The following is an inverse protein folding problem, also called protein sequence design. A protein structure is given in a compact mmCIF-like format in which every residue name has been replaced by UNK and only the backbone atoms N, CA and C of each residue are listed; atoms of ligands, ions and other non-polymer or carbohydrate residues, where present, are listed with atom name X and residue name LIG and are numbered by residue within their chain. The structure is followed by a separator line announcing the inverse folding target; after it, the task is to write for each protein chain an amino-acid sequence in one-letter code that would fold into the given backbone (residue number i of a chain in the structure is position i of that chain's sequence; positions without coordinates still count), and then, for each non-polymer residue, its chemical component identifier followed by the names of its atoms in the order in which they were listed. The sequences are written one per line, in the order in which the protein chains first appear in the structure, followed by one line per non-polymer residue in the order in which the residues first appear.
data_IF_663740129590
#
_entry.id   IF_663740129590
#
_cell.length_a   1.000
_cell.length_b   1.000
_cell.length_c   1.000
_cell.angle_alpha   90.00
_cell.angle_beta   90.00
_cell.angle_gamma   90.00
#
_symmetry.space_group_name_H-M   'P 1'
#
loop_
_entity.id
_entity.type
_entity.pdbx_description
1 polymer ?
#
# COMPACT_ATOMS: atom_id res chain seq x y z
N UNK A 1 21.23 -0.06 -5.24
CA UNK A 1 20.17 0.37 -3.89
C UNK A 1 21.27 0.12 -2.51
N UNK A 2 21.40 1.09 -1.38
CA UNK A 2 21.96 1.29 -0.17
C UNK A 2 21.00 0.62 0.88
N UNK A 3 21.23 0.32 2.09
CA UNK A 3 20.07 -0.42 2.85
C UNK A 3 19.03 0.33 3.14
N UNK A 4 19.78 1.77 3.56
CA UNK A 4 18.98 3.11 3.52
C UNK A 4 17.74 3.58 2.89
N UNK A 5 18.22 3.21 1.28
CA UNK A 5 16.99 3.50 0.54
C UNK A 5 15.89 2.70 0.23
N UNK A 6 15.99 1.23 0.88
CA UNK A 6 15.09 0.32 0.56
C UNK A 6 14.60 0.47 1.42
N UNK A 7 14.74 0.93 2.54
CA UNK A 7 13.96 1.10 4.06
C UNK A 7 13.43 2.20 4.10
N UNK A 8 13.73 3.59 3.63
CA UNK A 8 13.02 4.87 3.74
C UNK A 8 11.82 5.38 2.54
N UNK A 9 12.09 4.46 1.43
CA UNK A 9 10.72 4.79 0.18
C UNK A 9 9.48 3.96 0.79
N UNK A 10 10.01 2.53 0.92
CA UNK A 10 8.46 2.08 2.23
C UNK A 10 8.21 2.63 3.17
N UNK A 11 8.68 3.38 3.76
CA UNK A 11 8.55 3.99 5.03
C UNK A 11 7.75 5.90 4.52
N UNK A 12 7.60 6.50 3.34
CA UNK A 12 7.30 7.70 3.33
C UNK A 12 6.25 7.28 2.43
N UNK A 13 6.34 6.17 1.14
CA UNK A 13 5.03 5.23 0.80
C UNK A 13 3.93 4.94 1.64
N UNK A 14 4.51 4.50 2.60
CA UNK A 14 3.00 3.89 3.48
C UNK A 14 2.78 4.95 4.38
N UNK A 15 3.59 6.10 4.76
CA UNK A 15 2.84 7.36 5.73
C UNK A 15 1.72 8.26 4.46
N UNK A 16 2.18 8.27 3.44
CA UNK A 16 1.03 8.86 2.53
C UNK A 16 0.05 8.03 2.06
N UNK A 17 0.07 6.39 1.61
CA UNK A 17 -0.86 5.91 1.69
C UNK A 17 -1.52 5.85 2.52
N UNK A 18 -1.07 5.86 4.21
CA UNK A 18 -2.43 5.51 4.95
C UNK A 18 -2.86 6.78 4.98
N UNK A 19 -2.36 8.03 4.89
CA UNK A 19 -2.81 9.46 4.63
C UNK A 19 -4.04 9.32 4.12
N UNK A 20 -4.00 8.81 2.69
CA UNK A 20 -5.08 8.97 1.84
C UNK A 20 -6.26 7.37 2.08
N UNK A 21 -5.97 6.45 2.42
CA UNK A 21 -6.46 5.52 3.14
C UNK A 21 -7.12 5.83 4.23
N UNK A 22 -7.10 6.26 5.48
CA UNK A 22 -7.98 6.41 6.43
C UNK A 22 -8.30 7.56 6.13
N UNK A 23 -9.87 7.61 6.59
CA UNK A 23 -10.95 8.89 6.32
C UNK A 23 -10.65 9.29 7.57
N UNK A 24 -10.67 10.44 7.01
CA UNK A 24 -10.52 11.68 7.95
C UNK A 24 -11.49 12.19 8.97
N UNK A 25 -11.36 11.92 10.77
CA UNK A 25 -12.57 11.78 11.65
C UNK A 25 -13.66 12.66 11.20
N UNK A 26 -13.64 13.22 10.43
CA UNK A 26 -15.27 14.12 10.37
C UNK A 26 -16.33 13.56 10.32
N UNK A 27 -16.94 12.96 11.25
CA UNK A 27 -18.35 12.52 11.23
C UNK A 27 -18.58 11.44 10.35
N UNK A 28 -18.36 10.42 10.60
CA UNK A 28 -19.17 9.32 10.50
C UNK A 28 -19.80 8.58 11.91
N UNK A 29 -21.11 9.49 11.56
CA UNK A 29 -22.47 9.28 12.44
C UNK A 29 -22.67 8.02 12.67
N UNK A 30 -22.51 7.98 13.74
CA UNK A 30 -22.51 6.12 14.73
C UNK A 30 -24.09 5.71 14.29
N UNK A 31 -23.72 5.06 12.87
CA UNK A 31 -24.68 3.78 12.75
C UNK A 31 -23.93 2.42 13.30
N UNK A 32 -23.27 2.54 14.46
CA UNK A 32 -22.61 0.87 14.80
C UNK A 32 -24.62 0.20 14.79
N UNK A 33 -24.93 -1.07 14.16
CA UNK A 33 -25.79 -1.71 14.67
C UNK A 33 -26.18 -1.80 15.91
N UNK A 34 -26.43 -1.64 16.98
CA UNK A 34 -27.09 -2.09 18.40
C UNK A 34 -27.02 -3.68 18.44
N UNK A 35 -27.42 -4.19 16.82
CA UNK A 35 -27.53 -5.76 16.99
C UNK A 35 -25.73 -6.31 16.94
N UNK A 36 -25.25 -7.20 18.30
CA UNK A 36 -24.52 -8.40 18.06
C UNK A 36 -23.63 -8.42 16.48
N UNK A 37 -22.98 -7.13 15.73
CA UNK A 37 -22.23 -7.35 14.62
C UNK A 37 -21.02 -8.48 15.02
N UNK A 38 -20.64 -9.57 14.21
CA UNK A 38 -19.25 -10.13 14.31
C UNK A 38 -17.93 -9.44 14.36
N UNK A 39 -16.94 -9.33 14.57
CA UNK A 39 -16.34 -9.21 14.12
C UNK A 39 -15.52 -9.05 12.12
N UNK A 40 -15.85 -9.79 11.82
CA UNK A 40 -15.93 -10.09 10.81
C UNK A 40 -16.69 -9.41 9.91
N UNK A 41 -17.62 -8.94 10.26
CA UNK A 41 -18.97 -8.14 9.57
C UNK A 41 -18.24 -6.48 9.34
N UNK A 42 -17.43 -6.11 10.80
CA UNK A 42 -17.09 -4.87 11.18
C UNK A 42 -15.41 -4.79 10.32
N UNK A 43 -15.26 -5.79 10.08
CA UNK A 43 -13.91 -5.58 9.50
C UNK A 43 -14.41 -5.33 8.23
N UNK A 44 -15.07 -6.16 7.39
CA UNK A 44 -15.07 -6.06 5.94
C UNK A 44 -15.89 -4.40 5.84
N UNK A 45 -16.99 -4.05 6.63
CA UNK A 45 -17.10 -3.08 6.42
C UNK A 45 -16.38 -1.57 6.62
N UNK A 46 -15.26 -2.16 7.24
CA UNK A 46 -14.36 -0.90 7.56
C UNK A 46 -13.35 -1.16 6.26
N UNK A 47 -13.14 -1.95 6.02
CA UNK A 47 -12.18 -2.71 4.54
C UNK A 47 -12.67 -1.86 3.92
N UNK A 48 -14.31 -1.93 2.94
CA UNK A 48 -14.98 -1.13 2.04
C UNK A 48 -14.92 0.01 1.68
N UNK A 49 -15.06 1.09 3.37
CA UNK A 49 -15.24 2.54 3.41
C UNK A 49 -13.63 2.60 3.08
N UNK A 50 -12.53 2.09 3.59
CA UNK A 50 -11.51 2.69 3.21
C UNK A 50 -11.15 2.52 1.62
N UNK A 51 -11.32 1.44 1.29
CA UNK A 51 -10.93 0.88 -0.40
C UNK A 51 -11.57 2.04 -1.13
N UNK A 52 -13.42 2.22 -0.86
CA UNK A 52 -14.09 2.43 -1.79
C UNK A 52 -14.21 4.43 -1.23
N UNK A 53 -13.62 5.01 -0.93
CA UNK A 53 -13.86 6.09 -0.17
C UNK A 53 -13.52 6.85 -2.00
N UNK A 54 -13.09 8.23 -1.94
CA UNK A 54 -13.45 9.03 -3.03
C UNK A 54 -11.50 9.62 -3.18
N UNK A 55 -10.89 9.54 -1.97
CA UNK A 55 -9.43 9.82 -1.58
C UNK A 55 -8.79 8.67 -1.85
N UNK A 56 -8.89 6.94 -1.65
CA UNK A 56 -8.40 5.83 -2.07
C UNK A 56 -7.73 5.80 -3.52
N UNK A 57 -8.36 6.73 -4.82
CA UNK A 57 -7.96 6.81 -6.04
C UNK A 57 -6.69 7.59 -5.69
N UNK A 58 -6.48 8.34 -4.68
CA UNK A 58 -5.03 8.63 -4.74
C UNK A 58 -3.73 7.65 -4.29
N UNK A 59 -4.58 6.99 -3.42
CA UNK A 59 -3.89 6.36 -2.85
C UNK A 59 -3.56 4.96 -4.07
N UNK A 60 -4.51 4.70 -4.70
CA UNK A 60 -3.92 3.65 -5.83
C UNK A 60 -3.42 4.42 -7.32
N UNK A 61 -3.62 6.11 -7.11
CA UNK A 61 -2.32 6.51 -8.54
C UNK A 61 -1.08 6.52 -7.29
N UNK A 62 -0.98 6.30 -6.41
CA UNK A 62 0.35 6.71 -5.64
C UNK A 62 1.26 5.23 -5.83
N UNK A 63 0.05 3.84 -5.92
CA UNK A 63 0.80 2.40 -5.66
C UNK A 63 1.05 2.43 -7.76
N UNK A 64 0.30 2.73 -8.32
CA UNK A 64 0.71 2.89 -9.79
C UNK A 64 1.79 3.44 -9.82
N UNK A 65 2.04 4.75 -9.73
CA UNK A 65 3.29 5.47 -9.53
C UNK A 65 4.32 4.36 -9.20
N UNK A 66 4.64 4.20 -7.68
CA UNK A 66 5.61 3.39 -7.17
C UNK A 66 6.12 2.24 -8.34
N UNK A 67 4.98 1.41 -8.75
CA UNK A 67 5.43 0.32 -9.47
C UNK A 67 5.70 0.72 -10.84
N UNK A 68 5.39 1.95 -11.29
CA UNK A 68 5.90 2.88 -12.80
C UNK A 68 7.20 2.81 -12.31
N UNK A 69 7.92 3.45 -11.22
CA UNK A 69 9.31 4.16 -10.44
C UNK A 69 9.98 2.44 -10.44
N UNK A 70 9.22 1.79 -9.85
CA UNK A 70 10.23 0.42 -10.23
C UNK A 70 10.43 -0.22 -11.26
N UNK A 71 9.53 -0.08 -12.38
CA UNK A 71 10.05 -0.57 -13.41
C UNK A 71 11.34 0.23 -14.14
N UNK A 72 10.95 1.53 -13.98
CA UNK A 72 11.78 2.54 -14.43
C UNK A 72 13.28 2.74 -13.95
N UNK A 73 13.41 2.36 -12.67
CA UNK A 73 14.56 2.16 -12.26
C UNK A 73 15.32 0.84 -12.52
N UNK A 74 14.72 -0.08 -12.60
CA UNK A 74 15.59 -1.38 -13.28
C UNK A 74 16.04 -1.56 -14.63
N UNK A 75 14.91 -0.62 -15.71
CA UNK A 75 15.08 -0.89 -17.23
C UNK A 75 16.30 0.45 -17.49
N UNK A 76 15.91 1.32 -16.60
CA UNK A 76 17.27 1.98 -16.68
C UNK A 76 18.55 1.91 -16.44
N UNK A 77 18.52 1.25 -15.22
CA UNK A 77 19.81 0.18 -14.53
C UNK A 77 20.58 -0.69 -15.80
N UNK A 78 19.28 -1.42 -16.00
CA UNK A 78 19.77 -2.68 -17.19
C UNK A 78 20.19 -1.91 -18.87
N UNK A 79 19.89 -0.82 -19.05
CA UNK A 79 20.01 -0.12 -20.20
C UNK A 79 21.78 0.87 -20.11
N UNK A 80 21.37 0.63 -18.65
CA UNK A 80 23.23 1.74 -18.19
C UNK A 80 24.18 0.58 -18.45
N UNK A 81 24.20 -0.25 -17.48
CA UNK A 81 24.93 -1.86 -18.06
C UNK A 81 25.23 -1.84 -19.03
N UNK A 82 24.12 -2.11 -19.72
CA UNK A 82 24.02 -3.04 -21.17
C UNK A 82 24.91 -1.89 -22.09
N UNK A 83 24.61 -0.65 -21.95
CA UNK A 83 25.25 0.58 -22.81
C UNK A 83 27.31 0.67 -22.46
N UNK A 84 27.01 0.73 -21.26
CA UNK A 84 28.78 1.23 -20.87
C UNK A 84 29.73 -0.04 -20.24
N UNK A 85 29.36 -1.13 -20.07
CA UNK A 85 29.79 -1.61 -19.06
C UNK A 85 31.14 -3.04 -20.01
N UNK A 86 31.09 -2.75 -21.33
CA UNK A 86 31.64 -4.03 -21.77
C UNK A 86 31.87 -5.13 -22.00
N UNK A 87 30.94 -5.70 -20.88
CA UNK A 87 29.99 -6.97 -20.47
C UNK A 87 29.19 -7.40 -21.67
N UNK A 88 29.04 -8.97 -21.93
CA UNK A 88 27.34 -9.10 -22.15
C UNK A 88 26.60 -8.91 -21.76
N UNK A 89 25.75 -9.18 -22.39
CA UNK A 89 24.49 -7.86 -21.68
C UNK A 89 23.34 -8.82 -20.85
N UNK A 90 23.24 -7.83 -19.52
CA UNK A 90 22.56 -8.49 -18.40
C UNK A 90 20.48 -8.80 -18.68
N UNK A 91 19.83 -9.13 -18.21
CA UNK A 91 18.53 -8.37 -17.79
C UNK A 91 17.89 -8.62 -16.58
N UNK A 92 17.77 -7.18 -15.69
CA UNK A 92 16.53 -7.09 -14.14
C UNK A 92 15.04 -7.42 -14.49
N UNK A 93 15.25 -8.28 -15.61
CA UNK A 93 13.37 -8.32 -15.20
C UNK A 93 12.95 -9.13 -14.16
N UNK A 94 13.50 -9.90 -14.22
CA UNK A 94 13.17 -11.00 -12.49
C UNK A 94 13.06 -10.15 -11.74
N UNK A 95 14.39 -9.54 -11.23
CA UNK A 95 14.53 -8.59 -10.61
C UNK A 95 13.35 -7.59 -10.50
N UNK A 96 13.14 -6.82 -10.93
CA UNK A 96 12.02 -5.97 -11.30
C UNK A 96 10.49 -6.70 -10.53
N UNK A 97 10.24 -7.67 -11.45
CA UNK A 97 9.10 -8.45 -11.24
C UNK A 97 8.96 -8.72 -9.96
N UNK A 98 9.82 -9.25 -9.40
CA UNK A 98 9.71 -9.73 -7.78
C UNK A 98 9.89 -8.77 -6.70
N UNK A 99 10.50 -7.14 -6.88
CA UNK A 99 10.24 -6.42 -6.02
C UNK A 99 8.82 -5.65 -6.23
N UNK A 100 8.37 -5.54 -7.67
CA UNK A 100 6.98 -5.30 -7.80
C UNK A 100 6.10 -6.29 -7.09
N UNK A 101 6.26 -7.65 -6.78
CA UNK A 101 5.23 -8.68 -6.21
C UNK A 101 5.61 -8.57 -4.55
N UNK A 102 6.78 -8.40 -4.58
CA UNK A 102 7.08 -7.81 -3.06
C UNK A 102 6.05 -6.50 -2.55
N UNK A 103 5.93 -5.63 -3.46
CA UNK A 103 5.10 -4.33 -2.91
C UNK A 103 3.91 -4.57 -3.23
N UNK A 104 3.29 -5.12 -3.99
CA UNK A 104 1.64 -5.53 -4.02
C UNK A 104 1.59 -5.48 -2.41
N UNK A 105 2.41 -7.41 -2.10
CA UNK A 105 2.46 -8.08 -0.74
C UNK A 105 2.43 -6.89 0.02
N UNK A 106 3.05 -6.09 0.04
CA UNK A 106 3.72 -5.70 1.12
C UNK A 106 2.06 -4.72 1.15
N UNK A 107 1.65 -3.99 0.12
CA UNK A 107 0.20 -3.07 0.22
C UNK A 107 -0.64 -3.39 0.58
N UNK A 108 -0.75 -4.57 0.73
CA UNK A 108 -2.12 -5.61 0.82
C UNK A 108 -2.16 -6.19 2.22
N UNK A 109 -0.70 -6.07 2.69
CA UNK A 109 -0.73 -6.65 4.36
C UNK A 109 -0.84 -5.22 5.00
N UNK A 110 -0.05 -4.18 4.81
CA UNK A 110 -0.72 -2.80 5.01
C UNK A 110 -2.18 -2.48 5.37
N UNK A 111 -2.69 -2.98 4.28
CA UNK A 111 -4.18 -2.78 3.92
C UNK A 111 -5.00 -3.21 4.78
N UNK A 112 -5.05 -4.71 5.08
CA UNK A 112 -5.14 -5.69 6.33
C UNK A 112 -5.02 -5.34 7.67
N UNK A 113 -4.00 -4.58 8.03
CA UNK A 113 -3.59 -3.87 9.31
C UNK A 113 -4.18 -3.21 9.35
N UNK A 114 -4.20 -1.90 8.56
CA UNK A 114 -5.15 -0.57 8.55
C UNK A 114 -6.55 -0.92 9.27
N UNK A 115 -7.22 -2.08 8.25
CA UNK A 115 -8.74 -2.65 8.30
C UNK A 115 -9.09 -3.41 10.09
N UNK A 116 -7.87 -3.62 10.15
CA UNK A 116 -7.96 -4.63 11.90
C UNK A 116 -8.40 -3.77 12.40
N UNK A 117 -6.88 -3.00 12.78
CA UNK A 117 -6.83 -2.12 13.64
C UNK A 117 -7.93 -0.71 13.63
N UNK A 118 -8.68 -0.32 12.63
CA UNK A 118 -9.96 0.22 12.95
C UNK A 118 -10.98 -0.42 12.85
N UNK A 119 -11.41 -1.85 13.09
CA UNK A 119 -11.93 -2.72 13.71
C UNK A 119 -11.83 -2.75 15.16
N UNK A 120 -10.76 -3.35 15.29
CA UNK A 120 -10.49 -2.95 16.98
C UNK A 120 -11.03 -1.76 18.12
N UNK A 121 -10.91 -0.49 17.32
CA UNK A 121 -11.09 1.12 17.59
C UNK A 121 -12.79 0.90 17.75
N UNK A 122 -13.34 0.59 16.38
CA UNK A 122 -15.11 0.38 16.26
C UNK A 122 -15.23 -0.22 17.58
N UNK A 123 -14.74 -1.58 17.94
CA UNK A 123 -15.62 -2.02 18.81
C UNK A 123 -15.62 -1.80 20.34
N UNK A 124 -14.17 -1.22 20.44
CA UNK A 124 -13.94 -0.88 21.89
C UNK A 124 -14.51 0.89 22.26
N UNK A 125 -15.40 1.28 20.93
CA UNK A 125 -15.99 2.06 21.14
C UNK A 125 -16.90 1.94 21.44
N UNK A 126 -17.76 1.12 20.68
CA UNK A 126 -19.06 0.59 21.01
C UNK A 126 -19.75 -0.30 22.16
N UNK A 127 -19.00 -0.87 22.64
CA UNK A 127 -19.19 -1.29 24.52
C UNK A 127 -18.97 0.33 25.41
#
# INVERSE_FOLDING_TARGET
MSISEVTILPLIYSGMFIFFLVPSAKKESRKVHKGQSTFLFVFKDNLAKMVFQKKAVLALALFGITLFIIQSVFAGAEWHYNAHSGYPPISYKSSALFTMSGTIIYTAMLLLALGYGRTIKSMKNAK
#
